data_IF_422909632889
#
_entry.id   IF_422909632889
#
_cell.length_a   1.000
_cell.length_b   1.000
_cell.length_c   1.000
_cell.angle_alpha   90.00
_cell.angle_beta   90.00
_cell.angle_gamma   90.00
#
_symmetry.space_group_name_H-M   'P 1'
#
loop_
_entity.id
_entity.type
_entity.pdbx_description
1 polymer ?
#
# COMPACT_ATOMS: atom_id res chain seq x y z
N UNK A 1 17.92 -7.59 -10.09
CA UNK A 1 17.08 -7.54 -8.98
C UNK A 1 16.42 -9.13 -10.09
N UNK A 2 15.76 -10.09 -9.48
CA UNK A 2 15.56 -11.51 -10.00
C UNK A 2 13.98 -11.15 -9.73
N UNK A 3 12.90 -11.33 -10.56
CA UNK A 3 11.59 -10.91 -10.60
C UNK A 3 11.08 -12.01 -9.65
N UNK A 4 11.51 -13.51 -10.45
CA UNK A 4 11.26 -14.56 -9.24
C UNK A 4 11.32 -14.41 -7.88
N UNK A 5 12.22 -13.83 -6.94
CA UNK A 5 12.48 -13.34 -5.85
C UNK A 5 11.18 -12.68 -5.14
N UNK A 6 10.62 -11.85 -5.84
CA UNK A 6 9.84 -11.18 -5.55
C UNK A 6 7.91 -11.94 -5.51
N UNK A 7 8.04 -13.29 -6.38
CA UNK A 7 6.78 -13.84 -6.27
C UNK A 7 6.26 -14.43 -5.08
N UNK A 8 5.13 -14.26 -4.80
CA UNK A 8 4.84 -14.53 -3.37
C UNK A 8 4.17 -15.55 -3.65
N UNK A 9 3.20 -15.59 -5.17
CA UNK A 9 2.35 -17.00 -5.15
C UNK A 9 2.09 -16.49 -6.90
N UNK A 10 1.90 -17.73 -7.27
CA UNK A 10 1.53 -17.62 -8.81
C UNK A 10 1.28 -18.79 -9.22
N UNK A 11 -0.39 -18.73 -9.87
CA UNK A 11 -0.90 -19.92 -10.33
C UNK A 11 -1.10 -19.94 -12.26
N UNK A 12 -2.01 -20.61 -12.86
CA UNK A 12 -2.59 -20.30 -14.24
C UNK A 12 -3.18 -18.72 -14.25
N UNK A 13 -3.70 -18.08 -13.44
CA UNK A 13 -4.62 -16.81 -13.44
C UNK A 13 -4.11 -15.48 -13.33
N UNK A 14 -3.71 -15.37 -12.15
CA UNK A 14 -2.25 -14.38 -11.47
C UNK A 14 -1.04 -14.40 -10.65
N UNK A 15 -0.55 -13.33 -10.24
CA UNK A 15 0.57 -13.31 -10.01
C UNK A 15 0.92 -12.61 -8.61
N UNK A 16 0.66 -13.19 -7.69
CA UNK A 16 1.02 -12.01 -6.23
C UNK A 16 2.50 -11.64 -5.85
N UNK A 17 2.86 -10.55 -5.86
CA UNK A 17 4.61 -10.07 -5.81
C UNK A 17 4.60 -9.07 -4.85
N UNK A 18 5.73 -9.53 -4.05
CA UNK A 18 6.09 -8.61 -3.08
C UNK A 18 7.14 -7.60 -3.75
N UNK A 19 6.27 -6.46 -3.79
CA UNK A 19 7.37 -5.19 -4.60
C UNK A 19 8.15 -4.75 -3.48
N UNK A 20 9.35 -4.66 -4.22
CA UNK A 20 10.04 -3.24 -3.15
C UNK A 20 9.61 -2.00 -3.51
N UNK A 21 10.38 -1.31 -2.45
CA UNK A 21 10.29 0.30 -2.80
C UNK A 21 11.25 0.61 -4.42
N UNK A 22 11.14 2.36 -4.50
CA UNK A 22 11.74 2.77 -5.72
C UNK A 22 11.02 1.91 -6.96
N UNK A 23 10.27 1.17 -7.20
CA UNK A 23 9.75 0.41 -8.13
C UNK A 23 8.41 1.21 -8.73
N UNK A 24 8.30 1.06 -9.78
CA UNK A 24 7.15 1.38 -10.00
C UNK A 24 6.05 0.50 -10.62
N UNK A 25 4.72 0.74 -9.85
CA UNK A 25 4.00 -0.57 -10.09
C UNK A 25 3.39 -0.68 -11.91
N UNK A 26 3.70 -0.21 -12.29
CA UNK A 26 3.11 0.17 -13.69
C UNK A 26 3.73 1.40 -14.97
N UNK A 27 4.06 0.99 -15.73
CA UNK A 27 5.05 2.09 -16.43
C UNK A 27 4.54 3.28 -17.09
N UNK A 28 4.91 4.46 -16.53
CA UNK A 28 4.54 5.89 -16.41
C UNK A 28 4.89 6.74 -18.30
N UNK A 29 5.52 6.02 -19.49
CA UNK A 29 5.79 6.39 -20.51
C UNK A 29 7.35 6.53 -20.76
N UNK A 30 8.09 6.84 -19.27
CA UNK A 30 9.24 7.08 -19.45
C UNK A 30 10.17 6.14 -18.87
N UNK A 31 11.35 5.79 -20.44
CA UNK A 31 12.22 4.44 -20.53
C UNK A 31 13.46 4.25 -19.50
N UNK A 32 13.62 5.13 -19.00
CA UNK A 32 14.24 5.45 -18.03
C UNK A 32 13.60 4.90 -16.21
N UNK A 33 12.36 4.83 -16.40
CA UNK A 33 11.58 4.51 -15.18
C UNK A 33 11.66 2.72 -15.33
N UNK A 34 12.22 1.84 -14.60
CA UNK A 34 11.71 1.22 -14.36
C UNK A 34 10.04 0.26 -13.73
N UNK A 35 9.84 -0.56 -14.23
CA UNK A 35 8.44 -1.15 -13.81
C UNK A 35 7.98 -2.23 -13.48
N UNK A 36 7.45 -2.62 -12.63
CA UNK A 36 6.90 -4.31 -12.50
C UNK A 36 5.74 -4.68 -13.38
N UNK A 37 5.17 -4.28 -13.80
CA UNK A 37 4.64 -4.78 -14.79
C UNK A 37 5.30 -5.28 -16.22
N UNK A 38 5.99 -4.40 -16.38
CA UNK A 38 7.02 -4.62 -17.91
C UNK A 38 7.70 -5.72 -17.41
N UNK A 39 8.65 -5.62 -16.38
CA UNK A 39 9.91 -6.68 -15.79
C UNK A 39 8.39 -8.47 -15.52
N UNK A 40 7.37 -7.91 -14.69
CA UNK A 40 6.78 -9.44 -14.83
C UNK A 40 5.77 -9.79 -16.32
N UNK A 41 5.66 -8.99 -17.14
CA UNK A 41 5.73 -9.11 -18.75
C UNK A 41 6.47 -10.05 -19.95
N UNK A 42 7.53 -9.62 -19.47
CA UNK A 42 9.02 -10.06 -19.33
C UNK A 42 9.34 -11.62 -19.02
N UNK A 43 9.00 -12.06 -17.54
CA UNK A 43 9.47 -13.01 -17.13
C UNK A 43 7.83 -14.08 -17.83
N UNK A 44 6.83 -13.47 -18.09
CA UNK A 44 5.58 -14.27 -18.09
C UNK A 44 5.17 -14.65 -20.26
N UNK A 45 6.46 -14.25 -20.67
CA UNK A 45 6.40 -13.69 -21.95
C UNK A 45 5.06 -13.60 -22.71
N UNK A 46 4.11 -12.69 -22.06
CA UNK A 46 2.99 -12.29 -22.03
C UNK A 46 2.90 -11.05 -21.14
N UNK A 47 1.70 -9.93 -21.68
CA UNK A 47 1.73 -9.03 -21.00
C UNK A 47 1.02 -9.44 -19.49
N UNK A 48 1.14 -8.71 -18.44
CA UNK A 48 1.26 -9.02 -17.06
C UNK A 48 -0.65 -7.34 -16.88
N UNK A 49 -1.03 -7.83 -16.36
CA UNK A 49 -1.93 -6.91 -16.24
C UNK A 49 -2.46 -6.35 -14.49
N UNK A 50 -2.01 -5.61 -14.26
CA UNK A 50 -2.09 -4.98 -13.11
C UNK A 50 -3.82 -4.68 -12.30
N UNK A 51 -3.48 -5.64 -11.42
CA UNK A 51 -5.09 -5.12 -11.08
C UNK A 51 -4.86 -4.36 -9.70
N UNK A 52 -4.02 -3.96 -8.79
CA UNK A 52 -4.14 -3.28 -7.91
C UNK A 52 -2.72 -2.33 -7.98
N UNK A 53 -3.01 -1.69 -7.32
CA UNK A 53 -1.41 0.05 -7.38
C UNK A 53 -1.35 0.27 -6.00
N UNK A 54 0.67 -0.06 -6.12
CA UNK A 54 1.52 0.79 -4.79
C UNK A 54 1.58 2.04 -5.34
N UNK A 55 1.98 3.26 -4.65
CA UNK A 55 3.25 3.98 -4.85
C UNK A 55 4.35 3.63 -4.94
N UNK A 56 4.63 4.18 -5.73
CA UNK A 56 6.32 3.96 -6.29
C UNK A 56 7.26 3.63 -4.89
N UNK A 57 7.15 4.50 -3.54
CA UNK A 57 7.83 4.21 -2.79
C UNK A 57 7.37 3.44 -1.75
N UNK A 58 6.09 2.94 -2.01
CA UNK A 58 5.18 1.87 -1.20
C UNK A 58 6.09 0.54 -1.43
N UNK A 59 6.14 -0.45 -0.53
CA UNK A 59 6.54 -1.81 -0.90
C UNK A 59 5.85 -3.00 -0.44
N UNK A 60 5.30 -4.01 -1.12
CA UNK A 60 4.90 -5.13 -0.21
C UNK A 60 3.92 -5.52 -1.58
N UNK A 61 2.69 -6.23 -0.99
CA UNK A 61 1.50 -7.35 -1.97
C UNK A 61 1.02 -6.12 -3.39
N UNK A 62 1.10 -6.57 -4.01
CA UNK A 62 0.47 -6.27 -5.43
C UNK A 62 0.44 -7.68 -6.73
N UNK A 63 -1.32 -7.49 -7.15
CA UNK A 63 -1.53 -8.37 -7.74
C UNK A 63 -1.81 -8.32 -9.44
N UNK A 64 -1.63 -9.08 -10.14
CA UNK A 64 -1.66 -9.61 -11.67
C UNK A 64 -2.13 -10.67 -11.50
N UNK A 65 -2.83 -9.83 -12.83
CA UNK A 65 -3.71 -10.97 -13.79
C UNK A 65 -2.94 -11.32 -15.07
N UNK A 66 -3.11 -12.94 -15.60
CA UNK A 66 -2.41 -13.48 -16.34
C UNK A 66 -2.79 -13.48 -17.80
N UNK A 67 -4.26 -12.78 -17.87
CA UNK A 67 -5.02 -12.42 -18.98
C UNK A 67 -6.37 -11.68 -18.85
N UNK A 68 -6.87 -11.31 -19.83
CA UNK A 68 -7.73 -10.11 -19.80
C UNK A 68 -9.09 -10.94 -19.02
N UNK A 69 -9.88 -11.56 -18.97
CA UNK A 69 -10.92 -12.36 -18.33
C UNK A 69 -10.75 -12.28 -16.93
N UNK A 70 -9.51 -13.10 -16.58
CA UNK A 70 -9.10 -13.39 -15.29
C UNK A 70 -8.46 -11.61 -14.89
N UNK A 71 -8.55 -10.60 -15.16
CA UNK A 71 -8.29 -9.29 -15.30
C UNK A 71 -9.45 -8.50 -14.52
N UNK A 72 -10.19 -9.06 -15.15
CA UNK A 72 -11.84 -8.30 -15.38
C UNK A 72 -12.10 -9.13 -14.31
N UNK A 73 -12.55 -10.25 -13.55
CA UNK A 73 -13.08 -11.06 -12.74
C UNK A 73 -12.14 -10.85 -10.88
N UNK A 74 -10.75 -10.78 -11.11
CA UNK A 74 -9.96 -10.57 -10.27
C UNK A 74 -9.81 -8.96 -9.37
N UNK A 75 -10.04 -8.06 -10.64
CA UNK A 75 -10.72 -6.62 -10.35
C UNK A 75 -12.11 -6.45 -9.29
N UNK A 76 -12.88 -7.01 -9.59
CA UNK A 76 -13.89 -7.11 -9.21
C UNK A 76 -13.91 -8.09 -7.92
N UNK A 77 -13.12 -8.75 -7.53
CA UNK A 77 -12.73 -9.52 -5.99
C UNK A 77 -11.97 -8.29 -5.45
N UNK A 78 -10.87 -7.89 -5.42
CA UNK A 78 -9.91 -7.30 -4.88
C UNK A 78 -10.39 -5.86 -4.84
N UNK A 79 -11.69 -5.66 -5.49
CA UNK A 79 -12.67 -4.40 -5.13
C UNK A 79 -13.87 -4.67 -4.28
N UNK A 80 -14.00 -5.77 -3.87
CA UNK A 80 -14.83 -6.10 -3.12
C UNK A 80 -14.75 -6.35 -1.55
N UNK A 81 -14.77 -5.10 -0.67
CA UNK A 81 -14.76 -5.36 0.49
C UNK A 81 -14.92 -6.68 1.76
N UNK A 82 -15.91 -7.29 1.03
CA UNK A 82 -16.84 -8.36 1.28
C UNK A 82 -15.93 -9.37 1.52
N UNK A 83 -15.31 -9.47 0.05
CA UNK A 83 -14.43 -10.66 -0.17
C UNK A 83 -13.15 -10.59 0.00
N UNK A 84 -12.32 -9.38 0.03
CA UNK A 84 -10.91 -8.97 -0.17
C UNK A 84 -10.43 -7.97 1.03
N UNK A 85 -9.88 -7.98 2.22
CA UNK A 85 -9.50 -7.25 2.68
C UNK A 85 -7.48 -6.91 2.56
N UNK A 86 -7.24 -5.74 2.80
CA UNK A 86 -5.81 -5.36 2.21
C UNK A 86 -5.53 -4.06 3.61
N UNK A 87 -4.71 -5.26 3.85
CA UNK A 87 -3.67 -4.45 5.28
C UNK A 87 -1.96 -4.22 5.15
N UNK A 88 -1.80 -3.00 5.57
CA UNK A 88 -0.82 -1.92 5.43
C UNK A 88 -0.26 -2.16 6.63
N UNK A 89 1.13 -2.10 6.99
CA UNK A 89 2.11 -1.57 7.87
C UNK A 89 2.69 -0.56 7.60
N UNK A 90 2.20 0.93 8.46
CA UNK A 90 2.79 2.09 8.51
C UNK A 90 3.39 2.44 10.30
N UNK A 91 4.50 3.25 10.45
CA UNK A 91 4.89 4.24 11.14
C UNK A 91 4.43 5.43 11.27
N UNK A 92 3.75 5.77 12.09
CA UNK A 92 3.04 7.20 12.06
C UNK A 92 3.85 8.03 13.43
N UNK A 93 3.88 9.24 13.47
CA UNK A 93 4.30 10.61 14.15
C UNK A 93 3.23 10.83 15.34
N UNK A 94 3.68 10.74 16.58
CA UNK A 94 2.88 10.22 17.74
C UNK A 94 2.19 9.16 18.05
N UNK A 95 1.93 9.12 18.89
CA UNK A 95 1.32 7.89 20.27
C UNK A 95 -0.01 8.38 19.86
N UNK A 96 -1.14 7.36 19.69
CA UNK A 96 -2.08 6.90 19.19
C UNK A 96 -2.67 5.74 20.37
N UNK A 97 -3.56 6.36 20.83
CA UNK A 97 -4.21 5.74 22.30
C UNK A 97 -5.08 4.81 22.14
N UNK A 98 -5.87 4.78 20.71
CA UNK A 98 -7.11 3.83 20.26
C UNK A 98 -7.27 3.62 19.04
N UNK A 99 -7.86 2.44 18.77
CA UNK A 99 -7.94 2.11 17.39
C UNK A 99 -8.95 3.38 16.28
N UNK A 100 -9.20 2.66 15.04
CA UNK A 100 -10.05 3.67 14.88
C UNK A 100 -10.24 3.93 13.10
N UNK A 101 -11.22 4.74 12.73
CA UNK A 101 -11.53 4.82 11.60
C UNK A 101 -11.93 6.55 10.79
N UNK A 102 -10.93 6.59 9.92
CA UNK A 102 -11.21 7.94 9.02
C UNK A 102 -12.07 7.44 7.92
N UNK A 103 -13.16 8.13 8.30
CA UNK A 103 -14.46 8.01 6.89
C UNK A 103 -14.12 9.98 6.58
N UNK A 104 -13.22 10.31 5.32
CA UNK A 104 -13.19 11.41 5.23
C UNK A 104 -12.78 11.71 3.60
N UNK A 105 -14.03 11.60 2.99
CA UNK A 105 -13.53 11.42 1.04
C UNK A 105 -12.67 12.57 0.64
N UNK A 106 -11.59 12.13 -0.47
CA UNK A 106 -10.68 12.52 -0.96
C UNK A 106 -10.83 13.28 -2.31
N UNK A 107 -10.09 13.94 -2.36
CA UNK A 107 -10.38 15.03 -4.01
C UNK A 107 -8.87 15.13 -4.12
N UNK A 108 -8.09 15.40 -5.52
CA UNK A 108 -7.13 15.95 -5.84
C UNK A 108 -6.94 16.96 -5.64
N UNK A 109 -5.93 18.28 -5.34
CA UNK A 109 -5.89 19.76 -5.01
C UNK A 109 -4.98 19.67 -5.83
N UNK A 110 -5.34 20.15 -6.92
CA UNK A 110 -4.25 20.70 -8.40
C UNK A 110 -3.28 21.67 -7.86
N UNK A 111 -3.93 22.55 -6.82
CA UNK A 111 -2.90 23.69 -6.32
C UNK A 111 -1.58 23.22 -5.30
N UNK A 112 -2.08 22.04 -4.32
CA UNK A 112 -0.92 21.39 -3.73
C UNK A 112 -0.51 20.51 -4.10
N UNK A 113 -0.62 19.80 -5.66
CA UNK A 113 -0.45 18.50 -6.29
C UNK A 113 -0.37 17.28 -4.96
N UNK A 114 -1.68 17.31 -4.13
CA UNK A 114 -1.73 16.08 -3.67
C UNK A 114 -3.04 15.74 -3.23
N UNK A 115 -3.90 14.66 -2.59
CA UNK A 115 -5.04 13.92 -2.26
C UNK A 115 -5.17 15.18 -0.85
N UNK A 116 -6.54 15.58 -0.70
CA UNK A 116 -7.06 16.38 0.69
C UNK A 116 -8.41 15.88 0.68
N UNK A 117 -8.27 16.00 2.12
CA UNK A 117 -9.65 15.60 2.59
C UNK A 117 -10.72 16.96 2.31
N UNK A 118 -11.99 16.46 1.61
CA UNK A 118 -13.09 17.46 1.24
C UNK A 118 -13.83 17.15 0.86
N UNK A 119 -15.19 17.66 1.09
CA UNK A 119 -16.72 17.74 0.73
C UNK A 119 -16.80 16.81 0.14
N UNK A 120 -18.06 16.11 0.24
CA UNK A 120 -18.48 15.06 -1.43
C UNK A 120 -19.01 15.89 -2.64
N UNK A 121 -19.23 17.04 -1.65
CA UNK A 121 -19.90 18.36 -3.09
C UNK A 121 -18.84 19.18 -4.05
N UNK A 122 -18.11 18.87 -3.59
CA UNK A 122 -16.96 19.12 -4.41
C UNK A 122 -15.76 18.24 -5.43
N UNK A 123 -16.58 17.24 -5.24
CA UNK A 123 -16.36 16.24 -6.71
C UNK A 123 -15.46 15.39 -5.40
N UNK A 124 -15.12 15.44 -4.07
CA UNK A 124 -14.79 14.13 -3.02
C UNK A 124 -15.20 13.00 -3.59
N UNK A 125 -14.74 11.75 -3.32
CA UNK A 125 -14.68 10.11 -3.89
C UNK A 125 -14.84 9.78 -1.69
N UNK A 126 -15.96 9.42 -1.87
CA UNK A 126 -15.54 8.45 -0.58
C UNK A 126 -14.39 7.55 -0.21
N UNK A 127 -13.94 7.99 1.18
CA UNK A 127 -12.78 7.35 1.53
C UNK A 127 -12.48 6.59 3.09
N UNK A 128 -12.33 5.64 2.98
CA UNK A 128 -12.57 4.82 4.86
C UNK A 128 -11.45 4.08 4.91
N UNK A 129 -10.29 4.22 6.07
CA UNK A 129 -9.42 3.72 6.53
C UNK A 129 -9.62 3.28 7.56
N UNK A 130 -9.59 2.10 8.40
CA UNK A 130 -10.00 1.89 9.68
C UNK A 130 -8.07 1.36 10.02
N UNK A 131 -7.70 1.72 11.36
CA UNK A 131 -6.23 1.45 11.77
C UNK A 131 -6.47 0.70 13.37
N UNK A 132 -5.30 0.02 13.65
CA UNK A 132 -5.22 -0.67 14.69
C UNK A 132 -3.99 -1.02 15.08
N UNK A 133 -3.31 -0.73 16.75
CA UNK A 133 -2.47 -0.38 17.28
C UNK A 133 -1.85 -1.53 17.17
N UNK A 134 -0.84 -1.85 16.66
CA UNK A 134 0.14 -2.82 16.48
C UNK A 134 1.44 -2.92 17.84
N UNK A 135 1.82 -1.60 17.57
CA UNK A 135 3.02 -1.14 19.03
C UNK A 135 3.12 0.17 19.43
N UNK A 136 3.21 0.45 20.26
CA UNK A 136 3.75 2.32 20.95
C UNK A 136 4.83 2.18 20.75
N UNK A 137 5.46 3.26 20.69
CA UNK A 137 6.86 4.15 20.95
C UNK A 137 6.94 5.12 21.61
N UNK A 138 7.63 5.85 22.11
CA UNK A 138 8.14 6.86 22.78
C UNK A 138 7.19 8.47 21.84
N UNK A 139 7.35 8.29 20.81
CA UNK A 139 7.22 9.42 19.93
C UNK A 139 6.42 8.62 18.86
N UNK A 140 6.34 7.70 18.25
CA UNK A 140 5.78 6.93 17.43
C UNK A 140 4.29 5.48 16.92
N UNK A 141 3.64 5.57 16.30
CA UNK A 141 2.86 4.38 16.69
C UNK A 141 3.00 3.91 15.35
N UNK A 142 3.11 2.21 15.45
CA UNK A 142 3.27 1.02 14.58
C UNK A 142 1.89 0.74 14.14
N UNK A 143 1.06 0.95 13.08
CA UNK A 143 -0.74 1.02 13.26
C UNK A 143 -0.49 -0.48 11.79
N UNK A 144 -1.90 -1.16 11.86
CA UNK A 144 -1.96 -2.16 10.78
C UNK A 144 -2.86 -1.31 10.23
N UNK A 145 -3.00 -1.15 9.39
CA UNK A 145 -4.18 -0.04 8.97
C UNK A 145 -4.87 -1.34 7.52
N UNK A 146 -5.91 -1.08 7.23
CA UNK A 146 -7.17 -1.58 6.73
C UNK A 146 -7.34 -0.97 5.58
N UNK A 147 -7.30 -0.95 4.22
CA UNK A 147 -7.99 -0.01 3.14
C UNK A 147 -9.64 -0.92 3.00
N UNK A 148 -10.35 0.11 3.65
CA UNK A 148 -12.09 0.00 2.93
C UNK A 148 -12.76 0.54 1.51
N UNK A 149 -11.61 1.59 0.97
CA UNK A 149 -11.43 2.01 -0.08
C UNK A 149 -9.98 1.95 -0.82
N UNK A 150 -9.78 2.22 -1.86
CA UNK A 150 -8.48 2.53 -2.40
C UNK A 150 -8.16 4.21 -3.11
N UNK A 151 -8.38 4.85 -2.70
CA UNK A 151 -7.74 6.10 -3.28
C UNK A 151 -6.62 6.65 -3.63
N UNK A 152 -6.32 7.34 -4.36
CA UNK A 152 -3.98 7.41 -4.62
C UNK A 152 -3.94 8.15 -3.12
N UNK A 153 -2.90 8.06 -3.31
CA UNK A 153 -1.90 8.44 -1.23
C UNK A 153 -3.35 8.21 -0.38
N UNK A 154 -4.21 7.16 -0.34
CA UNK A 154 -5.67 7.66 1.02
C UNK A 154 -4.92 7.24 1.98
N UNK A 155 -3.81 6.33 2.39
CA UNK A 155 -3.33 5.98 4.16
C UNK A 155 -2.79 7.51 4.34
N UNK A 156 -1.61 8.00 3.39
CA UNK A 156 -0.62 9.11 3.55
C UNK A 156 -1.67 10.29 4.11
N UNK A 157 -2.89 10.58 2.86
CA UNK A 157 -3.78 11.58 2.95
C UNK A 157 -4.76 11.63 4.58
N UNK A 158 -4.61 10.36 4.98
CA UNK A 158 -5.56 10.26 6.07
C UNK A 158 -5.21 10.43 7.46
N UNK A 159 -3.91 9.86 7.67
CA UNK A 159 -2.82 10.05 8.83
C UNK A 159 -2.60 11.28 8.76
N UNK A 160 -2.00 12.20 8.22
CA UNK A 160 -1.79 13.45 7.66
C UNK A 160 -3.02 14.35 8.28
N UNK A 161 -4.27 14.12 7.70
CA UNK A 161 -5.46 14.50 8.22
C UNK A 161 -6.21 14.42 9.53
N UNK A 162 -5.95 13.94 10.21
CA UNK A 162 -5.83 13.45 11.91
C UNK A 162 -4.24 13.73 12.27
N UNK A 163 -3.51 14.09 12.17
CA UNK A 163 -2.27 14.85 12.75
C UNK A 163 -1.38 13.38 12.88
N UNK A 164 -1.15 12.36 12.42
CA UNK A 164 -0.75 11.43 13.07
C UNK A 164 0.13 10.61 11.29
N UNK A 165 1.09 12.04 10.68
CA UNK A 165 1.90 11.90 9.64
C UNK A 165 2.71 10.28 9.52
N UNK A 166 2.76 9.92 8.32
CA UNK A 166 3.66 9.31 7.67
C UNK A 166 4.65 9.06 8.06
N UNK A 167 5.50 8.45 8.95
CA UNK A 167 6.62 8.45 8.82
C UNK A 167 7.73 8.67 7.53
N UNK A 168 8.96 9.97 7.08
CA UNK A 168 9.40 9.31 5.99
C UNK A 168 8.47 9.98 4.77
N UNK A 169 7.26 10.34 4.89
CA UNK A 169 6.26 10.88 4.18
C UNK A 169 6.75 12.04 3.18
N UNK A 170 7.58 12.78 2.27
CA UNK A 170 7.75 13.78 2.03
C UNK A 170 6.92 14.74 1.49
N UNK A 171 5.83 13.89 0.99
CA UNK A 171 4.90 14.69 0.68
C UNK A 171 3.38 15.47 1.33
N UNK A 172 3.30 14.15 2.46
CA UNK A 172 1.80 14.35 3.59
C UNK A 172 2.89 14.55 4.86
N UNK A 173 4.53 13.93 5.02
CA UNK A 173 4.73 14.00 6.32
C UNK A 173 5.18 15.63 7.04
N UNK A 174 5.68 15.16 8.41
CA UNK A 174 5.99 16.09 8.91
C UNK A 174 7.85 16.30 8.72
N UNK A 175 7.71 17.90 8.37
CA UNK A 175 9.67 17.69 8.18
C UNK A 175 10.59 17.57 9.72
N UNK A 176 10.72 17.99 10.63
CA UNK A 176 11.12 17.64 11.61
C UNK A 176 11.37 15.94 12.04
N UNK A 177 9.87 15.31 11.85
CA UNK A 177 10.29 13.55 12.19
C UNK A 177 11.33 13.39 11.04
N UNK A 178 11.01 14.01 9.52
CA UNK A 178 11.36 13.01 8.49
C UNK A 178 13.12 13.58 8.31
N UNK A 179 13.30 14.89 8.66
CA UNK A 179 14.81 15.30 8.93
C UNK A 179 15.50 14.53 9.98
N UNK A 180 14.77 13.70 11.45
CA UNK A 180 15.13 12.96 12.09
C UNK A 180 15.49 11.54 11.94
N UNK A 181 14.32 11.24 10.95
CA UNK A 181 14.39 9.52 10.36
C UNK A 181 15.52 9.47 9.33
N UNK A 182 15.92 10.98 8.58
CA UNK A 182 17.21 10.87 7.42
C UNK A 182 18.31 11.10 8.34
N UNK A 183 18.37 11.60 9.14
CA UNK A 183 19.88 11.77 10.00
C UNK A 183 20.08 10.54 10.58
N UNK A 184 18.94 9.64 10.86
CA UNK A 184 19.46 8.55 12.62
C UNK A 184 19.24 7.11 11.79
N UNK A 185 18.86 7.35 10.48
CA UNK A 185 18.45 5.79 9.89
C UNK A 185 18.84 6.00 8.45
N UNK A 186 19.03 7.05 7.66
CA UNK A 186 19.00 7.18 6.19
C UNK A 186 17.60 7.07 5.35
N UNK A 187 16.95 7.01 6.51
CA UNK A 187 15.38 6.59 5.76
C UNK A 187 14.41 8.23 5.05
N UNK A 188 14.66 7.77 3.82
CA UNK A 188 13.70 9.77 3.39
C UNK A 188 12.54 9.13 2.56
N UNK A 189 11.80 7.69 3.06
CA UNK A 189 10.93 7.47 1.68
C UNK A 189 9.67 6.96 3.07
N UNK A 190 8.43 7.10 2.53
CA UNK A 190 7.51 6.82 3.26
C UNK A 190 7.55 5.58 4.15
N UNK A 191 7.35 5.21 5.40
CA UNK A 191 7.13 4.02 6.06
C UNK A 191 5.79 3.69 5.73
N UNK A 192 5.82 2.30 4.37
CA UNK A 192 4.55 2.12 4.29
C UNK A 192 4.61 1.15 3.27
N UNK A 193 3.97 -0.10 3.88
CA UNK A 193 3.86 -1.76 3.15
C UNK A 193 2.55 -2.53 3.45
N UNK A 194 2.57 -2.64 2.16
CA UNK A 194 1.41 -3.75 1.85
C UNK A 194 1.42 -5.12 2.28
N UNK A 195 1.47 -5.42 3.91
CA UNK A 195 2.21 -6.53 3.86
C UNK A 195 1.11 -7.69 4.25
N UNK A 196 -0.54 -7.46 4.23
CA UNK A 196 -1.14 -8.58 4.36
C UNK A 196 -2.64 -8.51 3.08
N UNK A 197 -2.96 -9.53 2.52
CA UNK A 197 -4.09 -9.43 1.62
C UNK A 197 -4.85 -11.21 2.48
N UNK A 198 -5.84 -10.44 2.39
CA UNK A 198 -6.61 -11.64 2.68
C UNK A 198 -8.27 -12.15 1.95
N UNK A 199 -8.80 -13.27 1.64
CA UNK A 199 -9.80 -13.51 0.66
C UNK A 199 -10.78 -14.48 1.34
N UNK A 200 -11.91 -13.54 1.78
CA UNK A 200 -12.81 -14.46 2.59
C UNK A 200 -13.53 -15.32 1.55
N UNK A 201 -14.46 -14.58 1.95
CA UNK A 201 -15.81 -15.51 0.15
C UNK A 201 -15.44 -15.09 -0.80
N UNK A 202 -14.63 -15.40 -1.25
CA UNK A 202 -14.46 -15.00 -2.92
C UNK A 202 -15.27 -16.22 -3.88
N UNK A 203 -16.37 -15.35 -4.99
CA UNK A 203 -16.83 -16.35 -5.57
C UNK A 203 -16.64 -16.33 -7.00
N UNK A 204 -16.77 -17.38 -8.00
CA UNK A 204 -16.83 -17.37 -9.53
C UNK A 204 -15.49 -18.11 -9.48
N UNK A 205 -15.01 -18.02 -10.76
CA UNK A 205 -13.47 -18.49 -11.01
C UNK A 205 -12.22 -18.58 -9.67
N UNK A 206 -12.75 -17.45 -8.92
CA UNK A 206 -11.08 -17.44 -7.67
C UNK A 206 -11.75 -18.20 -7.07
N UNK A 207 -12.47 -18.28 -6.32
CA UNK A 207 -13.45 -19.62 -5.08
C UNK A 207 -12.07 -19.82 -4.10
N UNK A 208 -11.48 -20.88 -4.94
CA UNK A 208 -10.01 -21.12 -4.46
C UNK A 208 -9.32 -20.98 -3.55
N UNK A 209 -9.42 -18.74 -3.67
CA UNK A 209 -8.48 -18.09 -3.15
C UNK A 209 -9.50 -17.92 -1.97
N UNK A 210 -10.35 -18.17 -1.86
CA UNK A 210 -11.59 -18.33 -0.05
C UNK A 210 -10.74 -18.58 1.00
N UNK A 211 -11.04 -17.97 2.18
CA UNK A 211 -10.24 -18.34 3.30
C UNK A 211 -8.72 -18.32 3.09
N UNK A 212 -8.37 -17.70 2.15
CA UNK A 212 -6.33 -17.62 1.84
C UNK A 212 -6.09 -16.24 2.27
N UNK A 213 -4.97 -16.16 3.06
CA UNK A 213 -4.11 -15.16 2.90
C UNK A 213 -2.46 -14.94 2.42
N UNK A 214 -2.36 -13.77 2.11
CA UNK A 214 -0.73 -14.18 1.80
C UNK A 214 0.36 -12.76 2.18
N UNK A 215 1.23 -12.92 2.81
CA UNK A 215 1.70 -12.00 3.65
C UNK A 215 3.10 -11.75 3.11
N UNK A 216 3.47 -10.37 2.84
CA UNK A 216 5.40 -10.24 2.91
C UNK A 216 5.48 -9.35 4.11
N UNK A 217 7.25 -10.18 4.39
CA UNK A 217 7.21 -10.23 5.15
C UNK A 217 8.20 -8.40 5.25
N UNK A 218 8.37 -7.83 6.02
CA UNK A 218 8.24 -6.43 6.05
C UNK A 218 9.81 -6.05 5.71
N UNK A 219 10.27 -5.38 4.82
CA UNK A 219 11.55 -4.99 4.36
C UNK A 219 13.02 -4.56 5.21
N UNK A 220 13.94 -4.95 5.56
CA UNK A 220 14.57 -5.34 5.97
C UNK A 220 15.28 -3.48 7.05
N UNK A 221 14.77 -2.83 6.10
CA UNK A 221 15.23 -1.51 6.35
C UNK A 221 14.79 -0.70 7.34
N UNK A 222 12.88 -1.12 6.52
CA UNK A 222 11.65 -1.19 8.03
C UNK A 222 11.94 -1.74 8.84
N UNK A 223 12.11 -3.37 8.84
CA UNK A 223 12.34 -3.99 9.91
C UNK A 223 13.65 -2.88 11.28
N UNK A 224 14.43 -2.52 10.77
CA UNK A 224 15.68 -2.42 11.67
C UNK A 224 15.06 -1.00 11.79
N UNK A 225 14.54 -0.13 11.63
CA UNK A 225 14.20 1.06 12.25
C UNK A 225 13.30 0.70 13.30
N UNK A 226 12.22 -0.20 13.16
CA UNK A 226 11.35 -0.61 14.33
C UNK A 226 12.35 -1.01 15.65
N UNK A 227 13.20 -1.93 15.25
CA UNK A 227 14.19 -2.93 16.34
C UNK A 227 14.99 -1.27 17.04
N UNK A 228 15.01 -0.27 16.32
CA UNK A 228 15.67 0.69 17.19
C UNK A 228 14.70 1.57 17.93
N UNK A 229 13.80 2.10 17.60
CA UNK A 229 12.81 2.68 17.94
C UNK A 229 12.74 2.42 19.73
N UNK A 230 12.89 3.34 20.96
CA UNK A 230 12.55 3.31 21.99
C UNK A 230 11.16 2.55 22.39
N UNK A 231 10.51 2.36 22.72
CA UNK A 231 9.44 1.76 23.86
C UNK A 231 8.81 2.32 24.94
#
# INVERSE_FOLDING_TARGET
MNIKDLIVYEDKYLVIINKPRDLLSQFDGNKDNASLDVLLSQYLNKQAMLINRLDKDTSGLIVFAKDNKSATELANVINDHSATEKHYLTLVAGVIDEDGVVDAPLRKSFERKKMVVAPLKSGAKTAVTKYFIKEKYKDYTLLDVQLVTGRTHQIRAHMSYIRHHVVGDVKYGDYKVNNYFKKEFGFENQFLHSYKLVFSDVKGTFNYLSNKQFIADLPDELNNIIKKLDK
#
